data_IF_084096236736
#
_entry.id   IF_084096236736
#
_cell.length_a   1.000
_cell.length_b   1.000
_cell.length_c   1.000
_cell.angle_alpha   90.00
_cell.angle_beta   90.00
_cell.angle_gamma   90.00
#
_symmetry.space_group_name_H-M   'P 1'
#
loop_
_entity.id
_entity.type
_entity.pdbx_description
1 polymer ?
#
# COMPACT_ATOMS: atom_id res chain seq x y z
N UNK A 1 -0.90 -37.30 -48.41
CA UNK A 1 -2.46 -37.61 -49.29
C UNK A 1 -1.99 -39.32 -48.25
N UNK A 2 -2.57 -39.76 -47.52
CA UNK A 2 -3.14 -41.18 -47.37
C UNK A 2 -4.07 -41.19 -46.27
N UNK A 3 -4.73 -41.11 -46.18
CA UNK A 3 -5.95 -41.72 -44.90
C UNK A 3 -5.57 -43.27 -44.82
N UNK A 4 -5.52 -43.37 -43.42
CA UNK A 4 -6.17 -44.50 -42.89
C UNK A 4 -6.43 -44.27 -41.37
N UNK A 5 -7.03 -43.31 -40.86
CA UNK A 5 -7.52 -43.30 -39.54
C UNK A 5 -8.41 -44.46 -38.81
N UNK A 6 -7.86 -45.33 -37.58
CA UNK A 6 -9.20 -45.98 -37.07
C UNK A 6 -8.86 -47.10 -36.32
N UNK A 7 -8.14 -47.17 -35.03
CA UNK A 7 -8.25 -48.18 -34.04
C UNK A 7 -7.56 -47.79 -32.91
N UNK A 8 -7.64 -46.27 -32.38
CA UNK A 8 -7.08 -45.91 -31.42
C UNK A 8 -7.32 -44.66 -30.63
N UNK A 9 -8.55 -44.83 -30.42
CA UNK A 9 -9.33 -43.62 -29.91
C UNK A 9 -10.80 -43.82 -28.81
N UNK A 10 -10.91 -45.04 -28.04
CA UNK A 10 -11.89 -44.80 -26.92
C UNK A 10 -11.78 -45.42 -25.78
N UNK A 11 -10.43 -45.50 -25.32
CA UNK A 11 -10.29 -45.88 -23.89
C UNK A 11 -9.77 -44.80 -23.28
N UNK A 12 -8.78 -43.48 -23.82
CA UNK A 12 -8.86 -42.26 -23.77
C UNK A 12 -10.03 -40.93 -23.43
N UNK A 13 -11.15 -41.35 -24.19
CA UNK A 13 -12.00 -40.58 -23.99
C UNK A 13 -13.35 -41.05 -23.24
N UNK A 14 -13.47 -41.67 -22.52
CA UNK A 14 -14.39 -42.01 -21.39
C UNK A 14 -13.29 -42.00 -19.98
N UNK A 15 -12.15 -41.98 -19.59
CA UNK A 15 -11.95 -41.33 -18.46
C UNK A 15 -11.49 -39.85 -18.39
N UNK A 16 -11.70 -38.91 -19.34
CA UNK A 16 -12.00 -37.62 -19.32
C UNK A 16 -13.12 -37.16 -19.18
N UNK A 17 -14.66 -37.63 -19.92
CA UNK A 17 -15.42 -37.54 -19.50
C UNK A 17 -16.09 -37.65 -17.72
N UNK A 18 -15.73 -38.50 -17.32
CA UNK A 18 -16.32 -38.91 -15.66
C UNK A 18 -15.83 -37.76 -14.75
N UNK A 19 -14.28 -37.31 -15.30
CA UNK A 19 -13.71 -36.64 -14.20
C UNK A 19 -13.99 -34.98 -14.67
N UNK A 20 -14.74 -34.46 -15.90
CA UNK A 20 -15.38 -33.55 -16.01
C UNK A 20 -16.98 -33.24 -15.33
N UNK A 21 -17.39 -34.58 -15.46
CA UNK A 21 -19.37 -34.25 -14.73
C UNK A 21 -18.80 -34.24 -13.14
N UNK A 22 -17.34 -34.88 -12.80
CA UNK A 22 -17.20 -34.65 -11.16
C UNK A 22 -16.80 -33.43 -10.88
N UNK A 23 -16.19 -32.42 -11.63
CA UNK A 23 -15.60 -31.21 -11.14
C UNK A 23 -16.75 -30.43 -11.41
N UNK A 24 -17.53 -30.54 -12.71
CA UNK A 24 -19.35 -29.70 -12.48
C UNK A 24 -19.94 -30.10 -11.05
N UNK A 25 -20.05 -30.90 -11.00
CA UNK A 25 -21.14 -31.46 -9.16
C UNK A 25 -19.94 -30.78 -8.34
N UNK A 26 -18.98 -30.87 -7.91
CA UNK A 26 -18.05 -30.13 -7.00
C UNK A 26 -18.69 -28.40 -7.61
N UNK A 27 -18.52 -27.97 -8.34
CA UNK A 27 -18.91 -26.55 -8.56
C UNK A 27 -20.38 -26.06 -8.31
N UNK A 28 -21.12 -26.98 -8.66
CA UNK A 28 -22.68 -26.54 -8.37
C UNK A 28 -23.03 -26.94 -6.12
N UNK A 29 -22.54 -28.05 -6.01
CA UNK A 29 -21.90 -28.32 -4.43
C UNK A 29 -21.78 -26.55 -4.07
N UNK A 30 -20.74 -26.07 -4.10
CA UNK A 30 -20.48 -25.36 -3.98
C UNK A 30 -20.83 -23.96 -3.97
N UNK A 31 -21.31 -23.50 -5.10
CA UNK A 31 -21.87 -22.36 -5.42
C UNK A 31 -23.49 -22.62 -4.68
N UNK A 32 -24.00 -23.70 -4.56
CA UNK A 32 -25.45 -23.91 -3.60
C UNK A 32 -24.40 -23.55 -2.39
N UNK A 33 -23.78 -23.55 -1.59
CA UNK A 33 -23.35 -23.37 -0.58
C UNK A 33 -23.29 -25.49 0.26
N UNK A 34 -23.85 -26.29 -0.38
CA UNK A 34 -23.69 -27.52 -0.03
C UNK A 34 -22.27 -28.17 0.29
N UNK A 35 -21.80 -28.01 1.57
CA UNK A 35 -20.54 -27.68 1.89
C UNK A 35 -20.75 -29.41 2.55
N UNK A 36 -21.90 -30.33 2.79
CA UNK A 36 -21.92 -31.51 2.69
C UNK A 36 -21.32 -32.59 1.72
N UNK A 37 -21.74 -32.10 0.72
CA UNK A 37 -21.51 -33.09 -0.59
C UNK A 37 -20.68 -32.00 -1.03
N UNK A 38 -19.79 -31.44 -1.33
CA UNK A 38 -18.71 -30.63 -1.41
C UNK A 38 -17.46 -31.52 -0.77
N UNK A 39 -17.51 -31.43 0.83
CA UNK A 39 -16.12 -32.31 1.31
C UNK A 39 -16.64 -33.86 1.40
N UNK A 40 -17.35 -34.30 0.52
CA UNK A 40 -17.88 -36.05 0.28
C UNK A 40 -17.42 -36.07 -1.24
N UNK A 41 -17.29 -35.13 -2.01
CA UNK A 41 -16.24 -35.19 -3.13
C UNK A 41 -15.33 -34.78 -3.21
N UNK A 42 -14.92 -34.16 -2.67
CA UNK A 42 -13.11 -33.79 -2.15
C UNK A 42 -12.53 -34.78 -1.62
N UNK A 43 -13.23 -35.09 -0.58
CA UNK A 43 -12.19 -36.86 0.10
C UNK A 43 -12.56 -38.17 -0.88
N UNK A 44 -13.36 -37.84 -2.05
CA UNK A 44 -13.65 -39.30 -2.77
C UNK A 44 -12.52 -38.58 -4.10
N UNK A 45 -11.78 -38.03 -3.83
CA UNK A 45 -10.82 -37.60 -5.34
C UNK A 45 -11.79 -36.79 -6.38
N UNK A 46 -12.50 -36.88 -6.45
CA UNK A 46 -13.85 -36.74 -7.90
C UNK A 46 -13.53 -34.86 -7.85
N UNK A 47 -12.17 -34.75 -7.86
CA UNK A 47 -12.27 -32.72 -8.70
C UNK A 47 -10.66 -33.23 -9.55
N UNK A 48 -10.35 -32.02 -10.55
CA UNK A 48 -9.32 -32.29 -11.28
C UNK A 48 -8.46 -30.66 -10.27
N UNK A 49 -9.26 -30.02 -10.12
CA UNK A 49 -8.80 -28.82 -9.78
C UNK A 49 -9.26 -28.01 -7.98
N UNK A 50 -8.92 -27.19 -7.46
CA UNK A 50 -9.61 -26.79 -6.10
C UNK A 50 -10.66 -25.51 -6.76
N UNK A 51 -11.82 -25.51 -6.18
CA UNK A 51 -12.64 -24.39 -6.91
C UNK A 51 -13.42 -23.86 -5.37
N UNK A 52 -13.21 -22.40 -5.38
CA UNK A 52 -13.69 -22.02 -3.75
C UNK A 52 -14.98 -21.04 -4.12
N UNK A 53 -15.27 -21.07 -5.57
CA UNK A 53 -16.60 -19.97 -5.58
C UNK A 53 -17.12 -18.83 -4.72
N UNK A 54 -17.97 -19.05 -4.28
CA UNK A 54 -18.65 -18.07 -2.46
C UNK A 54 -18.11 -18.76 -1.35
N UNK A 55 -17.76 -19.66 -0.65
CA UNK A 55 -16.80 -19.98 0.16
C UNK A 55 -16.14 -18.95 0.89
N UNK A 56 -16.68 -19.11 2.34
CA UNK A 56 -15.52 -18.06 3.09
C UNK A 56 -14.52 -18.64 3.59
N UNK A 57 -13.16 -18.25 4.22
CA UNK A 57 -11.95 -18.59 4.55
C UNK A 57 -12.16 -19.87 5.37
N UNK A 58 -13.70 -19.94 6.22
CA UNK A 58 -13.44 -20.88 7.46
C UNK A 58 -13.75 -22.43 6.54
N UNK A 59 -15.08 -22.26 5.65
CA UNK A 59 -15.56 -23.25 4.69
C UNK A 59 -14.91 -24.23 3.70
N UNK A 60 -13.37 -22.95 3.24
CA UNK A 60 -12.53 -23.45 2.21
C UNK A 60 -11.55 -24.68 3.37
N UNK A 61 -11.58 -24.27 4.30
CA UNK A 61 -10.81 -25.14 5.10
C UNK A 61 -11.39 -26.08 5.30
N UNK A 62 -12.82 -26.20 5.75
CA UNK A 62 -13.48 -27.10 6.34
C UNK A 62 -13.37 -27.97 5.22
N UNK A 63 -13.87 -27.84 3.85
CA UNK A 63 -13.61 -28.75 2.28
C UNK A 63 -11.83 -29.20 1.71
N UNK A 64 -11.39 -28.41 2.21
CA UNK A 64 -10.02 -28.88 1.65
C UNK A 64 -8.63 -28.69 2.24
N UNK A 65 -8.78 -28.66 3.61
CA UNK A 65 -7.80 -28.59 4.43
C UNK A 65 -6.67 -29.95 4.22
N UNK A 66 -7.12 -30.87 3.95
CA UNK A 66 -5.97 -32.41 3.51
C UNK A 66 -5.44 -31.91 2.09
N UNK A 67 -6.31 -31.70 1.13
CA UNK A 67 -5.85 -31.19 -0.05
C UNK A 67 -4.94 -30.45 0.14
N UNK A 68 -5.14 -28.99 0.42
CA UNK A 68 -4.06 -28.41 0.86
C UNK A 68 -2.71 -29.07 1.53
N UNK A 69 -2.75 -29.66 2.40
CA UNK A 69 -1.81 -30.53 2.94
C UNK A 69 -1.04 -31.29 2.09
N UNK A 70 -1.71 -31.56 1.37
CA UNK A 70 -1.08 -32.07 0.48
C UNK A 70 0.20 -31.73 -0.97
N UNK A 71 -0.92 -30.27 -1.19
CA UNK A 71 -0.18 -29.72 -2.59
C UNK A 71 -1.08 -27.77 -2.19
N UNK A 72 -0.22 -27.47 -1.45
CA UNK A 72 -0.53 -26.29 -0.74
C UNK A 72 -0.29 -25.31 -1.82
N UNK A 73 0.60 -25.38 -2.63
CA UNK A 73 0.87 -24.77 -4.13
C UNK A 73 -0.13 -24.28 -5.22
N UNK A 74 -0.74 -25.85 -5.33
CA UNK A 74 -1.90 -25.77 -6.52
C UNK A 74 -3.12 -25.22 -5.75
N UNK A 75 -3.23 -25.09 -4.55
CA UNK A 75 -4.79 -24.93 -3.31
C UNK A 75 -4.64 -23.05 -3.90
N UNK A 76 -3.24 -22.91 -3.27
CA UNK A 76 -3.15 -21.17 -3.25
C UNK A 76 -3.44 -20.74 -4.21
N UNK A 77 -3.05 -21.33 -5.46
CA UNK A 77 -3.12 -20.66 -6.64
C UNK A 77 -4.41 -20.62 -7.16
N UNK A 78 -5.38 -21.72 -6.71
CA UNK A 78 -6.87 -21.36 -7.20
C UNK A 78 -7.46 -20.63 -6.11
N UNK A 79 -7.20 -21.01 -4.66
CA UNK A 79 -7.81 -20.13 -3.95
C UNK A 79 -6.97 -19.12 -3.16
N UNK A 80 -6.99 -18.53 -3.45
CA UNK A 80 -5.69 -17.10 -2.86
C UNK A 80 -5.89 -16.73 -1.80
N UNK A 81 -7.18 -16.20 -1.75
CA UNK A 81 -8.03 -15.06 -0.43
C UNK A 81 -8.60 -15.95 0.52
N UNK A 82 -9.18 -17.40 0.42
CA UNK A 82 -9.19 -17.93 0.94
C UNK A 82 -8.88 -19.12 1.89
N UNK A 83 -7.26 -19.41 1.35
CA UNK A 83 -6.32 -20.00 2.08
C UNK A 83 -5.71 -18.89 2.58
N UNK A 84 -5.55 -18.14 2.10
CA UNK A 84 -4.29 -17.09 2.81
C UNK A 84 -4.92 -16.43 4.66
N UNK A 85 -6.43 -16.40 4.50
CA UNK A 85 -7.29 -15.86 5.25
C UNK A 85 -7.52 -17.09 6.40
N UNK A 86 -7.82 -18.45 6.19
CA UNK A 86 -8.28 -19.10 6.69
C UNK A 86 -7.23 -20.16 7.15
N UNK A 87 -6.08 -20.67 6.05
CA UNK A 87 -5.29 -21.43 6.77
C UNK A 87 -3.94 -20.87 6.67
N UNK A 88 -3.77 -19.82 6.68
CA UNK A 88 -2.39 -18.67 6.36
C UNK A 88 -1.52 -19.19 7.70
N UNK A 89 -2.28 -19.59 8.70
CA UNK A 89 -1.54 -19.50 10.11
C UNK A 89 -0.32 -20.95 10.24
N UNK A 90 -1.59 -22.11 9.72
CA UNK A 90 -1.03 -23.18 9.48
C UNK A 90 -0.28 -23.36 8.43
N UNK A 91 -0.43 -22.85 6.71
CA UNK A 91 0.60 -23.02 6.29
C UNK A 91 2.08 -22.15 6.95
N UNK A 92 2.18 -21.29 7.46
CA UNK A 92 3.03 -20.70 8.19
C UNK A 92 3.87 -21.12 9.66
N UNK A 93 2.95 -22.10 9.89
CA UNK A 93 3.73 -22.95 11.41
C UNK A 93 4.22 -24.47 10.02
N UNK A 94 3.72 -24.71 8.96
CA UNK A 94 4.20 -26.15 8.58
C UNK A 94 5.93 -25.58 8.00
N UNK A 95 7.00 -26.43 8.58
CA UNK A 95 8.10 -25.77 8.11
C UNK A 95 8.91 -26.47 6.84
N UNK A 96 7.88 -27.10 6.03
CA UNK A 96 8.07 -27.45 4.46
C UNK A 96 7.75 -27.09 3.49
N UNK A 97 6.58 -25.29 4.00
CA UNK A 97 5.90 -24.75 2.98
C UNK A 97 5.98 -23.90 3.02
N UNK A 98 7.17 -23.06 3.14
CA UNK A 98 7.72 -22.18 3.16
C UNK A 98 7.80 -21.41 1.88
N UNK A 99 7.18 -21.27 0.65
CA UNK A 99 7.12 -21.16 -0.77
C UNK A 99 5.18 -20.53 -0.42
N UNK A 100 4.29 -21.33 0.24
CA UNK A 100 3.15 -21.29 0.27
C UNK A 100 2.86 -20.29 1.55
N UNK A 101 3.77 -20.37 2.73
CA UNK A 101 4.15 -19.32 3.18
C UNK A 101 4.19 -17.95 3.12
N UNK A 102 5.52 -17.96 2.00
CA UNK A 102 5.58 -16.62 1.51
C UNK A 102 4.26 -15.78 0.39
N UNK A 103 3.39 -16.72 0.17
CA UNK A 103 2.47 -16.28 -0.76
C UNK A 103 1.43 -15.71 -0.25
N UNK A 104 1.30 -16.46 1.18
CA UNK A 104 0.05 -16.19 1.98
C UNK A 104 0.43 -14.64 2.44
N UNK A 105 1.80 -14.32 3.23
CA UNK A 105 2.37 -13.33 3.60
C UNK A 105 1.92 -12.20 2.65
N UNK A 106 2.40 -12.56 1.36
CA UNK A 106 2.20 -11.11 0.18
C UNK A 106 1.21 -11.05 -0.15
N UNK A 107 -0.19 -11.45 -0.22
CA UNK A 107 -1.13 -11.73 -0.68
C UNK A 107 -1.79 -10.41 0.94
N UNK A 108 -1.59 -11.23 1.44
CA UNK A 108 -2.04 -10.55 3.13
C UNK A 108 -1.05 -8.56 3.26
N UNK A 109 -0.16 -8.76 2.57
CA UNK A 109 0.29 -7.52 2.81
C UNK A 109 0.06 -6.42 1.54
N UNK A 110 -0.55 -6.91 0.39
CA UNK A 110 -1.07 -6.60 -0.37
C UNK A 110 -2.12 -5.71 -0.16
N UNK A 111 -3.41 -6.68 0.47
CA UNK A 111 -4.67 -6.66 0.92
C UNK A 111 -4.06 -5.81 2.32
N UNK A 112 -3.71 -5.52 3.08
CA UNK A 112 -3.67 -5.16 4.30
C UNK A 112 -2.93 -3.06 3.88
N UNK A 113 -1.89 -3.16 2.55
CA UNK A 113 -1.49 -1.84 2.44
C UNK A 113 -2.48 -1.12 2.21
N UNK A 114 -3.79 -1.83 1.61
CA UNK A 114 -5.26 -1.04 1.27
C UNK A 114 -6.06 -0.45 2.29
N UNK A 115 -5.55 -0.76 3.78
CA UNK A 115 -6.04 -0.52 5.42
C UNK A 115 -7.01 -1.50 5.36
N UNK A 116 -7.69 -2.82 4.95
CA UNK A 116 -8.21 -3.82 5.39
C UNK A 116 -7.85 -4.47 6.39
N UNK A 117 -8.34 -3.99 7.64
CA UNK A 117 -8.32 -4.28 9.30
C UNK A 117 -8.05 -5.79 9.35
N UNK A 118 -9.15 -6.59 8.54
CA UNK A 118 -9.14 -8.32 8.33
C UNK A 118 -8.05 -8.71 7.98
N UNK A 119 -7.27 -8.41 6.92
CA UNK A 119 -5.69 -8.57 6.56
C UNK A 119 -4.54 -8.46 7.28
N UNK A 120 -5.05 -6.98 8.21
CA UNK A 120 -3.81 -6.65 8.95
C UNK A 120 -3.86 -7.94 10.44
N UNK A 121 -5.27 -8.00 10.88
CA UNK A 121 -5.45 -8.88 12.13
C UNK A 121 -4.69 -10.26 11.52
N UNK A 122 -5.02 -10.98 10.44
CA UNK A 122 -4.32 -12.64 9.80
C UNK A 122 -3.28 -12.13 9.57
N UNK A 123 -2.58 -11.27 8.98
CA UNK A 123 -1.18 -10.93 9.08
C UNK A 123 -0.36 -11.13 9.90
N UNK A 124 -0.74 -10.21 10.90
CA UNK A 124 0.26 -9.96 13.02
C UNK A 124 -0.23 -11.70 13.37
N UNK A 125 -0.91 -12.58 12.91
CA UNK A 125 -1.31 -13.97 13.42
C UNK A 125 -0.35 -15.13 12.45
N UNK A 126 -0.44 -14.83 11.07
CA UNK A 126 0.83 -15.49 10.03
C UNK A 126 1.86 -15.01 10.72
N UNK A 127 2.11 -14.17 10.68
CA UNK A 127 3.80 -13.01 11.08
C UNK A 127 3.99 -14.01 12.15
N UNK A 128 3.31 -13.73 13.37
CA UNK A 128 3.64 -14.53 14.56
C UNK A 128 3.91 -16.03 14.74
N UNK A 129 3.15 -16.78 13.89
CA UNK A 129 3.38 -18.41 13.51
C UNK A 129 5.37 -18.50 12.57
N UNK A 130 5.10 -17.93 11.42
CA UNK A 130 6.02 -17.28 10.42
C UNK A 130 7.42 -17.73 11.61
N UNK A 131 7.55 -16.85 12.26
CA UNK A 131 8.60 -15.78 13.06
C UNK A 131 8.93 -16.89 14.24
N UNK A 132 8.07 -18.47 14.22
CA UNK A 132 8.59 -19.37 15.09
C UNK A 132 9.10 -20.91 14.44
N UNK A 133 9.23 -20.75 13.04
CA UNK A 133 9.25 -21.96 12.33
C UNK A 133 10.86 -21.14 11.98
N UNK A 134 12.11 -22.03 12.27
CA UNK A 134 13.65 -21.76 12.17
C UNK A 134 14.22 -22.00 10.85
N UNK A 135 13.52 -23.21 10.32
CA UNK A 135 13.96 -23.66 9.01
C UNK A 135 13.57 -22.18 8.21
N UNK A 136 12.41 -20.99 8.35
CA UNK A 136 11.95 -19.53 7.61
C UNK A 136 13.29 -18.70 7.87
N UNK A 137 13.68 -18.71 8.75
CA UNK A 137 14.68 -18.01 9.34
C UNK A 137 16.50 -18.47 8.28
N UNK A 138 16.40 -19.83 7.94
CA UNK A 138 17.17 -19.87 7.40
C UNK A 138 17.99 -19.01 5.89
N UNK A 139 19.15 -18.53 6.06
CA UNK A 139 19.82 -17.88 4.81
C UNK A 139 19.74 -18.35 3.64
N UNK A 140 19.50 -17.89 2.69
CA UNK A 140 19.88 -18.12 0.82
C UNK A 140 21.56 -17.80 1.07
N UNK A 141 22.06 -18.81 0.60
CA UNK A 141 23.63 -18.65 -0.08
C UNK A 141 22.76 -17.69 -1.44
N UNK A 142 23.74 -16.96 -1.94
CA UNK A 142 23.45 -16.17 -3.48
C UNK A 142 24.85 -15.95 -3.91
N UNK A 143 25.01 -16.30 -5.27
CA UNK A 143 25.94 -15.57 -6.17
C UNK A 143 26.51 -13.97 -6.22
N UNK A 144 27.20 -13.51 -5.32
CA UNK A 144 26.89 -11.94 -5.76
C UNK A 144 28.57 -11.59 -6.60
N UNK A 145 28.53 -10.80 -7.19
CA UNK A 145 28.96 -10.39 -8.24
C UNK A 145 29.93 -8.89 -7.41
N UNK A 146 30.49 -9.22 -7.06
CA UNK A 146 31.35 -7.66 -6.68
C UNK A 146 32.89 -7.75 -7.00
N UNK A 147 33.13 -6.19 -6.90
CA UNK A 147 34.46 -5.77 -7.69
C UNK A 147 34.96 -5.22 -6.13
N UNK A 148 36.29 -5.58 -5.77
CA UNK A 148 36.72 -4.86 -4.91
C UNK A 148 38.44 -4.93 -5.16
N UNK A 149 39.17 -4.13 -4.16
CA UNK A 149 40.22 -3.59 -4.69
C UNK A 149 41.44 -4.47 -3.08
N UNK A 150 42.29 -5.11 -3.46
CA UNK A 150 42.70 -6.21 -2.83
C UNK A 150 44.52 -5.68 -2.83
N UNK A 151 44.87 -5.42 -1.20
CA UNK A 151 46.21 -5.10 -1.11
C UNK A 151 47.41 -5.63 -2.40
N UNK A 152 48.35 -4.76 -2.74
CA UNK A 152 49.48 -5.46 -3.56
C UNK A 152 50.50 -6.18 -2.54
N UNK A 153 51.37 -7.35 -3.08
CA UNK A 153 52.21 -7.81 -2.21
C UNK A 153 53.20 -6.84 -1.56
N UNK A 154 53.83 -7.05 -0.75
CA UNK A 154 54.95 -6.31 0.33
C UNK A 154 55.93 -5.71 -0.62
N UNK A 155 57.11 -6.54 -1.40
CA UNK A 155 57.91 -6.44 -1.85
C UNK A 155 58.10 -6.94 -3.42
N UNK A 156 59.04 -7.12 -3.95
CA UNK A 156 59.28 -7.86 -5.32
C UNK A 156 58.40 -7.44 -6.84
N UNK A 157 58.62 -8.48 -7.77
CA UNK A 157 58.49 -8.21 -8.93
C UNK A 157 56.95 -7.47 -9.31
N UNK A 158 56.19 -8.72 -8.63
CA UNK A 158 54.63 -8.76 -8.42
C UNK A 158 54.23 -7.36 -7.72
N UNK A 159 54.99 -6.69 -6.54
CA UNK A 159 54.78 -5.37 -6.39
C UNK A 159 54.18 -4.22 -7.92
N UNK A 160 55.29 -4.10 -8.61
CA UNK A 160 55.77 -3.24 -9.41
C UNK A 160 54.13 -3.68 -10.40
N UNK A 161 54.16 -5.13 -10.93
CA UNK A 161 53.25 -5.16 -11.91
C UNK A 161 51.92 -4.72 -11.22
N UNK A 162 51.61 -4.99 -10.39
CA UNK A 162 50.51 -4.77 -9.33
C UNK A 162 50.15 -3.39 -9.24
N UNK A 163 51.09 -2.41 -8.75
CA UNK A 163 51.02 -1.02 -8.99
C UNK A 163 50.78 -0.22 -10.18
N UNK A 164 51.35 -1.13 -11.37
CA UNK A 164 50.68 -0.76 -12.80
C UNK A 164 49.57 -1.44 -12.99
N UNK A 165 48.86 -1.91 -12.74
CA UNK A 165 47.54 -2.64 -12.41
C UNK A 165 46.72 -1.38 -11.91
N UNK A 166 46.97 -1.14 -10.52
CA UNK A 166 46.70 0.25 -9.81
C UNK A 166 46.20 1.39 -10.37
N UNK A 167 46.90 1.87 -10.97
CA UNK A 167 47.28 3.08 -11.72
C UNK A 167 46.12 2.96 -12.87
N UNK A 168 46.23 1.95 -13.89
CA UNK A 168 45.55 1.61 -15.15
C UNK A 168 44.07 2.01 -14.50
N UNK A 169 43.66 0.86 -13.65
CA UNK A 169 42.42 0.68 -13.30
C UNK A 169 41.88 1.79 -12.61
N UNK A 170 42.35 2.79 -11.49
CA UNK A 170 42.29 3.81 -11.27
C UNK A 170 41.62 4.96 -12.11
N UNK A 171 42.78 5.12 -13.14
CA UNK A 171 42.63 5.99 -14.52
C UNK A 171 41.37 5.48 -15.11
N UNK A 172 41.09 4.14 -15.86
CA UNK A 172 39.83 3.81 -16.51
C UNK A 172 38.50 4.20 -15.35
N UNK A 173 38.30 4.12 -14.08
CA UNK A 173 37.59 4.26 -13.22
C UNK A 173 37.04 5.79 -12.91
N UNK A 174 38.04 7.06 -13.26
CA UNK A 174 38.35 8.24 -13.10
C UNK A 174 38.44 8.33 -11.86
N UNK A 175 38.59 7.49 -10.73
CA UNK A 175 38.72 7.58 -9.24
C UNK A 175 40.29 7.92 -9.01
N UNK A 176 40.42 9.22 -9.11
CA UNK A 176 41.60 10.14 -8.83
C UNK A 176 42.44 10.25 -7.16
N UNK A 177 40.98 9.84 -6.46
CA UNK A 177 41.38 9.70 -5.13
C UNK A 177 42.67 8.47 -4.83
N UNK A 178 41.88 7.50 -5.65
CA UNK A 178 43.03 6.36 -5.78
C UNK A 178 44.69 6.24 -6.72
N UNK A 179 44.45 6.54 -7.60
CA UNK A 179 45.42 7.27 -8.43
C UNK A 179 46.40 7.85 -7.46
N UNK A 180 46.11 8.59 -6.39
CA UNK A 180 46.76 9.21 -5.45
C UNK A 180 47.80 7.90 -4.79
N UNK A 181 47.03 7.04 -3.99
CA UNK A 181 47.11 6.26 -3.15
C UNK A 181 47.92 4.85 -3.77
N UNK A 182 47.85 4.34 -5.14
CA UNK A 182 48.56 3.26 -5.75
C UNK A 182 50.26 3.57 -5.69
N UNK A 183 50.68 4.30 -5.55
CA UNK A 183 52.20 5.06 -5.35
C UNK A 183 52.57 4.21 -3.79
N UNK A 184 51.74 5.06 -2.84
CA UNK A 184 51.99 4.39 -1.51
C UNK A 184 51.35 3.36 -0.43
N UNK A 185 50.83 2.64 -1.33
CA UNK A 185 49.57 1.68 -1.31
C UNK A 185 48.74 1.52 -2.24
N UNK A 186 49.37 1.05 -3.19
CA UNK A 186 48.79 0.07 -4.09
C UNK A 186 48.13 -1.39 -3.95
N UNK A 187 46.84 -1.18 -4.36
CA UNK A 187 45.67 -2.26 -4.46
C UNK A 187 45.65 -2.32 -5.80
N UNK A 188 44.99 -3.89 -6.37
CA UNK A 188 44.42 -4.78 -7.34
C UNK A 188 42.82 -4.56 -7.59
N UNK A 189 42.84 -4.27 -8.57
CA UNK A 189 40.99 -4.23 -9.04
C UNK A 189 40.96 -5.47 -9.22
N UNK A 190 40.03 -6.58 -8.43
CA UNK A 190 38.95 -7.43 -8.43
C UNK A 190 37.87 -7.24 -9.37
N UNK A 191 37.42 -7.45 -10.45
CA UNK A 191 36.86 -7.98 -11.15
C UNK A 191 35.75 -8.95 -11.13
N UNK A 192 34.63 -9.15 -10.73
CA UNK A 192 33.59 -10.40 -10.89
C UNK A 192 33.88 -11.45 -10.31
N UNK A 193 34.55 -11.49 -8.92
CA UNK A 193 34.71 -12.55 -8.15
C UNK A 193 33.39 -12.78 -7.24
N UNK A 194 32.34 -13.73 -8.10
CA UNK A 194 31.54 -14.38 -7.87
C UNK A 194 31.51 -14.98 -6.63
N UNK A 195 31.04 -14.42 -4.87
CA UNK A 195 31.44 -15.34 -3.54
C UNK A 195 29.78 -15.41 -3.21
N UNK A 196 29.70 -16.54 -2.46
CA UNK A 196 28.37 -16.74 -1.61
C UNK A 196 28.38 -15.94 -0.66
N UNK A 197 27.63 -15.15 -0.93
CA UNK A 197 26.80 -13.97 0.11
C UNK A 197 25.44 -14.74 0.82
N UNK A 198 25.76 -14.82 2.25
CA UNK A 198 24.18 -15.27 2.88
C UNK A 198 23.68 -14.31 3.52
N UNK A 199 22.29 -14.10 2.37
CA UNK A 199 20.92 -12.98 2.66
C UNK A 199 20.10 -13.70 3.44
N UNK A 200 18.94 -12.99 4.09
CA UNK A 200 18.51 -12.85 4.79
C UNK A 200 17.04 -14.33 3.45
N UNK A 201 16.57 -14.66 4.28
CA UNK A 201 15.54 -15.91 3.64
C UNK A 201 14.43 -15.21 2.87
N UNK A 202 13.91 -15.24 1.24
CA UNK A 202 13.28 -14.94 0.63
C UNK A 202 12.27 -14.52 1.65
N UNK A 203 11.32 -15.06 2.14
CA UNK A 203 10.30 -15.01 3.23
C UNK A 203 10.51 -13.40 4.49
N UNK A 204 11.44 -13.93 5.26
CA UNK A 204 12.05 -12.95 6.00
C UNK A 204 12.34 -11.57 5.37
N UNK A 205 13.18 -11.25 3.88
CA UNK A 205 12.98 -9.95 3.44
C UNK A 205 11.61 -9.49 2.83
N UNK A 206 10.86 -10.44 2.63
CA UNK A 206 9.39 -9.84 2.44
C UNK A 206 8.84 -9.58 3.52
N UNK A 207 8.41 -9.91 4.67
CA UNK A 207 8.15 -9.37 5.64
C UNK A 207 8.94 -8.13 6.40
N UNK A 208 10.31 -8.14 6.11
CA UNK A 208 11.03 -6.66 6.65
C UNK A 208 10.53 -5.78 5.26
N UNK A 209 10.39 -5.60 4.45
CA UNK A 209 10.10 -4.65 3.32
C UNK A 209 8.13 -4.37 3.64
N UNK A 210 8.00 -5.58 3.62
CA UNK A 210 6.46 -5.59 3.74
C UNK A 210 5.51 -4.97 4.61
N UNK A 211 6.12 -5.12 5.66
CA UNK A 211 6.13 -3.83 7.32
C UNK A 211 6.66 -2.53 7.43
N UNK A 212 7.83 -2.51 6.88
CA UNK A 212 8.33 -1.06 6.75
C UNK A 212 7.45 -0.36 5.78
N UNK A 213 6.91 -0.39 4.03
CA UNK A 213 6.55 -0.29 3.20
C UNK A 213 4.55 0.01 4.06
N UNK A 214 4.10 -0.92 4.19
CA UNK A 214 2.75 -1.19 4.78
C UNK A 214 2.38 0.15 5.79
N UNK A 215 3.58 0.28 6.85
CA UNK A 215 3.71 1.29 7.76
C UNK A 215 3.27 2.61 7.10
N UNK A 216 4.30 2.70 5.92
CA UNK A 216 4.21 3.88 4.94
C UNK A 216 3.30 4.57 4.15
N UNK A 217 2.78 3.39 3.41
CA UNK A 217 2.01 3.69 2.57
C UNK A 217 0.47 3.05 2.81
N UNK A 218 0.49 2.63 4.11
CA UNK A 218 -0.95 2.19 4.26
C UNK A 218 -2.22 3.98 4.72
N UNK A 219 -3.32 3.24 4.84
CA UNK A 219 -3.51 4.34 5.80
C UNK A 219 -3.74 4.99 6.68
N UNK A 220 -3.17 6.37 7.58
CA UNK A 220 -2.90 5.94 8.58
C UNK A 220 -3.35 6.33 9.79
N UNK A 221 -4.90 5.84 9.72
CA UNK A 221 -5.77 5.13 10.82
C UNK A 221 -5.08 3.81 11.02
N UNK A 222 -4.46 2.80 10.03
CA UNK A 222 -4.03 1.88 10.88
C UNK A 222 -1.99 1.67 11.01
N UNK A 223 -1.96 2.87 11.02
CA UNK A 223 -0.77 2.89 11.12
C UNK A 223 0.22 2.53 12.59
N UNK A 224 -0.84 2.75 13.34
CA UNK A 224 -0.43 2.03 15.00
C UNK A 224 -0.13 0.33 14.70
N UNK A 225 -1.13 -0.49 14.23
CA UNK A 225 -0.65 -2.05 13.73
C UNK A 225 0.54 -2.68 12.93
N UNK A 226 0.75 -1.20 12.21
CA UNK A 226 1.97 -1.86 11.89
C UNK A 226 3.22 -1.52 12.93
N UNK A 227 3.10 -0.49 12.94
CA UNK A 227 4.15 0.13 14.19
C UNK A 227 4.46 -0.89 14.97
N UNK A 228 3.26 -1.44 16.12
CA UNK A 228 3.51 -2.64 16.60
C UNK A 228 4.07 -3.87 16.50
N UNK A 229 3.79 -4.35 15.05
CA UNK A 229 3.74 -5.45 14.28
C UNK A 229 5.33 -5.46 13.84
N UNK A 230 5.94 -4.21 13.60
CA UNK A 230 6.96 -3.66 13.19
C UNK A 230 8.55 -4.11 14.30
N UNK A 231 7.71 -3.79 15.49
CA UNK A 231 8.26 -3.57 17.10
C UNK A 231 8.60 -5.02 17.65
N UNK A 232 7.34 -5.51 17.31
CA UNK A 232 7.15 -7.08 17.86
C UNK A 232 7.62 -7.79 17.16
N UNK A 233 8.15 -7.60 15.65
CA UNK A 233 9.01 -8.61 14.88
C UNK A 233 10.72 -8.49 14.78
N UNK A 234 10.84 -6.66 15.35
CA UNK A 234 12.05 -6.15 15.22
C UNK A 234 13.03 -7.33 15.71
N UNK A 235 13.28 -8.07 16.50
CA UNK A 235 14.19 -9.10 17.37
C UNK A 235 14.42 -10.21 15.94
N UNK A 236 13.24 -11.40 15.75
CA UNK A 236 13.08 -11.88 15.22
C UNK A 236 13.48 -11.80 13.33
N UNK A 237 13.02 -10.68 13.06
CA UNK A 237 13.49 -10.17 11.66
C UNK A 237 15.11 -9.70 11.61
N UNK A 238 15.42 -9.05 13.00
CA UNK A 238 17.34 -8.16 12.93
C UNK A 238 16.57 -7.38 12.12
N UNK A 239 15.31 -6.24 12.07
CA UNK A 239 15.10 -4.86 11.57
C UNK A 239 16.85 -3.87 12.35
N UNK A 240 17.21 -3.20 11.99
CA UNK A 240 17.81 -1.81 12.38
C UNK A 240 17.25 -1.38 12.95
N UNK A 241 17.60 -0.08 13.99
CA UNK A 241 16.58 0.65 14.71
C UNK A 241 16.17 2.00 14.15
N UNK A 242 16.51 1.91 12.76
CA UNK A 242 16.72 3.05 11.63
C UNK A 242 15.05 2.93 10.85
N UNK A 243 14.36 1.67 11.47
CA UNK A 243 13.47 1.30 10.45
C UNK A 243 11.78 0.67 11.56
N UNK A 244 12.44 0.49 12.92
CA UNK A 244 11.80 0.14 14.05
C UNK A 244 10.91 1.25 14.29
N UNK A 245 10.29 1.83 14.23
CA UNK A 245 9.06 2.69 14.34
C UNK A 245 8.62 2.43 15.93
N UNK A 246 9.72 3.64 17.07
CA UNK A 246 9.60 3.17 18.36
C UNK A 246 9.59 4.42 18.61
N UNK A 247 9.38 4.68 20.04
CA UNK A 247 9.74 6.16 21.06
C UNK A 247 10.75 6.81 20.37
N UNK A 248 12.34 5.49 20.79
CA UNK A 248 13.98 6.51 20.22
C UNK A 248 13.61 6.98 18.53
N UNK A 249 13.11 5.90 17.73
CA UNK A 249 12.72 6.49 16.21
C UNK A 249 12.67 8.13 16.33
N UNK A 250 11.07 8.24 16.86
CA UNK A 250 10.53 9.27 16.88
C UNK A 250 11.29 10.69 17.68
N UNK A 251 11.90 10.03 18.95
CA UNK A 251 13.10 11.31 19.49
C UNK A 251 13.84 11.70 18.54
N UNK A 252 14.92 10.58 18.13
CA UNK A 252 15.48 11.01 17.11
C UNK A 252 15.06 11.81 15.29
N UNK A 253 13.42 11.44 15.08
CA UNK A 253 13.09 12.45 14.13
C UNK A 253 12.97 13.43 14.46
N UNK A 254 12.42 14.10 15.73
CA UNK A 254 12.24 15.18 16.38
C UNK A 254 13.45 16.08 16.25
N UNK A 255 14.51 15.51 16.96
CA UNK A 255 16.39 16.20 17.43
C UNK A 255 16.50 16.26 15.96
N UNK A 256 16.65 15.20 14.88
CA UNK A 256 17.06 16.01 13.26
C UNK A 256 16.30 17.34 12.68
N UNK A 257 15.15 17.03 12.91
CA UNK A 257 14.02 18.19 12.45
C UNK A 257 14.69 19.52 13.40
N UNK A 258 14.70 19.31 14.79
CA UNK A 258 14.84 20.75 15.25
C UNK A 258 16.38 20.95 15.01
N UNK A 259 17.17 20.10 15.01
CA UNK A 259 18.70 20.33 14.56
C UNK A 259 19.08 21.03 13.51
N UNK A 260 18.30 20.72 12.56
CA UNK A 260 18.23 21.09 10.94
C UNK A 260 17.36 22.55 10.71
N UNK A 261 16.67 22.81 11.59
CA UNK A 261 15.57 24.12 11.70
C UNK A 261 14.62 23.93 10.57
N UNK A 262 14.38 22.97 10.44
CA UNK A 262 13.28 22.41 9.87
C UNK A 262 11.39 22.60 10.23
N UNK A 263 11.03 22.14 9.54
CA UNK A 263 9.36 22.07 9.67
C UNK A 263 9.11 20.69 10.00
N UNK A 264 8.34 19.92 10.97
CA UNK A 264 8.06 19.18 10.84
C UNK A 264 6.96 18.49 9.59
N UNK A 265 7.52 17.33 8.98
CA UNK A 265 6.58 16.61 7.89
C UNK A 265 5.37 16.41 8.33
N UNK A 266 3.58 17.23 8.03
CA UNK A 266 2.57 16.77 8.07
C UNK A 266 2.54 15.04 7.62
N UNK A 267 2.69 14.79 6.55
CA UNK A 267 2.67 13.34 6.17
C UNK A 267 2.90 12.14 7.43
N UNK A 268 4.26 12.49 7.75
CA UNK A 268 5.09 11.58 8.93
C UNK A 268 4.14 11.84 10.25
N UNK A 269 4.02 13.55 10.78
CA UNK A 269 3.77 14.20 11.83
C UNK A 269 2.30 13.02 12.04
N UNK A 270 1.65 13.00 11.25
CA UNK A 270 0.16 12.36 11.18
C UNK A 270 0.15 10.74 11.68
N UNK A 271 0.98 10.23 10.77
CA UNK A 271 0.68 9.02 11.00
C UNK A 271 2.02 8.33 12.76
N UNK A 272 2.35 9.34 12.76
CA UNK A 272 3.34 9.39 14.59
C UNK A 272 1.30 9.43 15.28
N UNK A 273 0.92 10.61 15.37
CA UNK A 273 -0.33 10.87 15.82
C UNK A 273 -1.50 9.73 15.73
N UNK A 274 -1.57 9.08 14.94
CA UNK A 274 -2.73 7.65 14.56
C UNK A 274 -1.80 6.63 15.63
N UNK A 275 -0.97 6.76 15.92
CA UNK A 275 -0.36 5.82 16.77
C UNK A 275 0.54 5.94 18.36
N UNK A 276 0.84 7.66 18.28
CA UNK A 276 1.09 7.80 19.65
C UNK A 276 0.82 8.91 20.47
N UNK A 277 -0.46 8.69 20.00
CA UNK A 277 -1.68 10.05 21.04
C UNK A 277 -1.53 9.23 22.70
N UNK A 278 -1.94 10.37 23.21
CA UNK A 278 -0.95 11.74 23.61
C UNK A 278 0.54 11.74 23.60
N UNK A 279 1.25 11.10 23.87
CA UNK A 279 2.52 10.84 24.46
C UNK A 279 3.44 11.40 22.90
N UNK A 280 3.05 11.70 21.53
CA UNK A 280 4.19 12.63 20.78
C UNK A 280 4.13 13.94 20.88
N UNK A 281 2.42 14.44 21.24
CA UNK A 281 2.51 16.11 21.66
C UNK A 281 3.53 16.27 22.97
N UNK A 282 3.45 15.20 23.76
CA UNK A 282 3.99 15.92 25.10
C UNK A 282 5.49 15.97 24.81
N UNK A 283 5.85 14.48 23.68
CA UNK A 283 7.76 14.91 23.70
C UNK A 283 7.72 16.43 22.61
N UNK A 284 7.12 16.16 21.65
CA UNK A 284 7.43 17.66 21.01
C UNK A 284 7.28 18.85 21.35
N UNK A 285 6.17 19.04 22.25
CA UNK A 285 6.06 20.16 23.51
C UNK A 285 7.78 20.27 24.56
N UNK A 286 7.79 19.42 25.03
CA UNK A 286 8.94 18.95 25.55
C UNK A 286 10.81 19.61 24.46
N UNK A 287 10.65 19.51 23.49
CA UNK A 287 11.09 19.83 22.66
C UNK A 287 11.12 21.32 21.97
N UNK A 288 10.26 21.57 22.81
CA UNK A 288 9.73 23.24 21.96
C UNK A 288 9.48 23.28 20.14
N UNK A 289 8.30 21.89 19.83
CA UNK A 289 7.97 22.35 18.60
C UNK A 289 6.60 22.90 19.08
N UNK A 290 5.96 24.11 17.48
CA UNK A 290 4.84 24.83 17.61
C UNK A 290 3.87 23.01 17.72
N UNK A 291 3.82 23.14 16.82
CA UNK A 291 3.52 21.93 15.63
C UNK A 291 2.90 20.86 16.86
N UNK A 292 1.92 20.45 16.62
CA UNK A 292 0.82 19.44 17.44
C UNK A 292 0.06 18.27 16.10
N UNK A 293 -0.44 17.52 16.79
CA UNK A 293 -1.52 16.37 16.14
C UNK A 293 -2.92 17.54 15.67
N UNK A 294 -3.22 16.54 14.76
CA UNK A 294 -4.33 17.44 14.17
C UNK A 294 -5.68 17.10 14.77
N UNK A 295 -6.37 18.13 15.57
CA UNK A 295 -7.62 17.82 16.19
C UNK A 295 -8.82 18.03 15.33
N UNK A 296 -9.54 17.38 15.50
CA UNK A 296 -10.79 17.34 14.42
C UNK A 296 -11.89 17.30 15.52
N UNK A 297 -12.72 18.53 14.85
CA UNK A 297 -14.28 18.14 14.93
C UNK A 297 -15.33 17.28 14.64
N UNK A 298 -16.37 16.66 14.96
CA UNK A 298 -17.57 16.36 14.75
C UNK A 298 -18.53 17.30 13.83
N UNK A 299 -18.49 17.03 12.73
CA UNK A 299 -19.90 17.55 12.34
C UNK A 299 -21.07 16.31 11.59
N UNK A 300 -22.13 16.47 12.11
CA UNK A 300 -23.25 15.50 11.57
C UNK A 300 -24.14 16.24 10.83
N UNK A 301 -24.29 15.82 9.55
CA UNK A 301 -25.06 15.79 8.47
C UNK A 301 -26.50 15.26 9.38
N UNK A 302 -27.35 16.24 9.29
CA UNK A 302 -28.66 16.34 9.90
C UNK A 302 -29.60 15.31 8.85
N UNK A 303 -29.25 15.42 7.88
CA UNK A 303 -30.16 14.09 6.55
C UNK A 303 -29.90 13.20 6.50
N UNK A 304 -28.97 12.48 7.02
CA UNK A 304 -28.26 11.58 6.67
C UNK A 304 -27.62 10.42 8.15
N UNK A 305 -27.43 11.89 9.18
CA UNK A 305 -26.73 11.09 9.98
C UNK A 305 -24.96 10.97 10.02
N UNK A 306 -24.63 11.10 8.56
CA UNK A 306 -23.24 11.13 8.34
C UNK A 306 -22.42 11.78 9.23
N UNK A 307 -21.25 11.50 9.87
CA UNK A 307 -20.45 12.27 10.43
C UNK A 307 -19.44 12.32 10.01
N UNK A 308 -18.68 13.81 9.94
CA UNK A 308 -17.49 14.29 8.93
C UNK A 308 -16.70 14.94 9.90
N UNK A 309 -15.60 14.37 9.87
CA UNK A 309 -14.31 15.50 10.23
C UNK A 309 -14.24 16.27 9.96
N UNK A 310 -14.37 17.36 10.56
CA UNK A 310 -13.92 19.25 10.31
C UNK A 310 -12.84 19.63 11.02
N UNK A 311 -11.74 20.42 10.68
CA UNK A 311 -10.65 21.49 10.71
C UNK A 311 -10.68 22.43 10.38
N UNK A 312 -10.34 23.44 11.50
CA UNK A 312 -9.78 24.77 11.06
C UNK A 312 -8.45 24.78 10.34
N UNK A 313 -8.55 25.43 9.35
CA UNK A 313 -7.27 25.39 8.83
C UNK A 313 -7.27 27.01 8.09
N UNK A 314 -6.23 27.94 8.09
CA UNK A 314 -6.31 28.97 7.57
C UNK A 314 -7.11 30.22 8.05
N UNK A 315 -7.77 29.64 9.30
CA UNK A 315 -9.08 30.11 10.19
C UNK A 315 -10.52 29.96 9.68
N UNK A 316 -10.50 29.12 8.63
CA UNK A 316 -12.14 28.38 7.54
C UNK A 316 -12.16 26.88 8.39
N UNK A 317 -13.32 26.50 8.86
CA UNK A 317 -13.45 24.90 9.39
C UNK A 317 -14.01 24.67 7.66
N UNK A 318 -12.92 23.46 7.56
CA UNK A 318 -13.30 22.76 6.28
C UNK A 318 -13.82 21.28 6.71
N UNK A 319 -14.66 20.55 5.87
CA UNK A 319 -14.96 18.87 6.00
C UNK A 319 -13.19 18.44 5.17
N UNK A 320 -12.34 17.99 6.01
CA UNK A 320 -11.26 16.65 5.59
C UNK A 320 -11.83 15.37 4.50
N UNK A 321 -12.85 15.15 4.98
CA UNK A 321 -13.12 14.11 3.86
C UNK A 321 -14.16 14.49 3.03
N UNK A 322 -14.57 13.97 1.90
CA UNK A 322 -15.00 14.30 0.86
C UNK A 322 -16.52 14.25 1.31
N UNK A 323 -17.68 14.82 0.76
CA UNK A 323 -18.96 14.64 1.20
C UNK A 323 -19.42 13.50 0.28
N UNK A 324 -20.56 12.68 1.38
CA UNK A 324 -20.75 11.48 0.82
C UNK A 324 -22.29 11.49 1.01
N UNK A 325 -22.78 11.95 0.65
CA UNK A 325 -24.62 12.57 0.35
C UNK A 325 -25.14 12.06 -0.41
N UNK A 326 -26.28 11.25 0.17
CA UNK A 326 -26.69 10.83 -0.76
C UNK A 326 -27.94 11.33 -2.17
N UNK A 327 -27.70 12.04 -3.27
CA UNK A 327 -28.31 12.39 -4.10
C UNK A 327 -29.04 11.65 -5.09
N UNK A 328 -30.19 11.42 -5.36
CA UNK A 328 -30.76 10.31 -6.07
C UNK A 328 -30.62 10.47 -7.66
N UNK A 329 -30.16 9.95 -8.52
CA UNK A 329 -30.20 10.53 -9.64
C UNK A 329 -28.81 11.56 -10.07
N UNK A 330 -28.40 12.04 -9.04
CA UNK A 330 -27.46 12.94 -9.07
C UNK A 330 -26.17 13.32 -8.23
N UNK A 331 -25.61 12.26 -7.53
CA UNK A 331 -24.99 11.70 -7.15
C UNK A 331 -24.16 10.14 -6.92
N UNK A 332 -23.03 9.55 -7.12
CA UNK A 332 -22.42 8.45 -7.34
C UNK A 332 -21.27 8.04 -6.76
N UNK A 333 -20.71 6.90 -6.74
CA UNK A 333 -19.42 6.22 -6.17
C UNK A 333 -18.68 6.49 -7.92
N UNK A 334 -17.27 6.44 -7.48
CA UNK A 334 -16.53 6.29 -8.00
C UNK A 334 -16.48 4.37 -8.77
N UNK A 335 -16.32 4.47 -9.97
CA UNK A 335 -16.55 3.17 -10.80
C UNK A 335 -17.97 2.31 -10.16
N UNK A 336 -19.30 3.42 -9.86
CA UNK A 336 -20.48 2.53 -9.49
C UNK A 336 -20.38 1.44 -8.10
N UNK A 337 -18.65 1.50 -7.54
CA UNK A 337 -18.45 0.16 -6.08
C UNK A 337 -19.07 1.32 -4.80
N UNK A 338 -19.81 0.39 -4.61
CA UNK A 338 -20.22 1.09 -2.76
C UNK A 338 -18.95 1.40 -1.80
N UNK A 339 -18.20 0.37 -1.85
CA UNK A 339 -16.56 0.33 -1.57
C UNK A 339 -15.85 1.97 -1.76
N UNK A 340 -16.13 2.18 -3.00
CA UNK A 340 -15.26 3.60 -3.19
C UNK A 340 -15.89 4.53 -2.43
N UNK A 341 -17.41 4.73 -1.96
CA UNK A 341 -17.76 5.88 -1.52
C UNK A 341 -17.65 6.12 0.03
N UNK A 342 -17.06 5.37 0.43
CA UNK A 342 -16.62 4.79 2.07
C UNK A 342 -14.96 5.40 1.80
N UNK A 343 -14.41 4.81 0.83
CA UNK A 343 -12.97 5.54 0.38
C UNK A 343 -12.89 6.78 0.52
N UNK A 344 -13.55 7.72 -0.82
CA UNK A 344 -13.11 8.84 -1.43
C UNK A 344 -14.51 9.60 -1.63
N UNK A 345 -15.58 9.46 -0.52
CA UNK A 345 -16.81 10.03 -0.91
C UNK A 345 -17.58 9.70 -2.25
N UNK A 346 -18.83 10.79 -2.25
CA UNK A 346 -19.66 10.40 -3.75
C UNK A 346 -19.03 12.21 -4.49
N UNK A 347 -19.22 11.47 -5.92
CA UNK A 347 -18.97 12.52 -6.75
C UNK A 347 -20.36 13.14 -7.20
N UNK A 348 -20.53 14.00 -7.47
CA UNK A 348 -21.79 14.89 -7.70
C UNK A 348 -21.55 15.65 -9.44
N UNK A 349 -22.44 15.92 -10.01
CA UNK A 349 -22.64 17.11 -10.98
C UNK A 349 -22.56 18.54 -10.32
N UNK A 350 -22.00 18.96 -11.45
CA UNK A 350 -21.97 20.38 -10.82
C UNK A 350 -23.29 21.42 -10.19
N UNK A 351 -24.27 20.85 -10.31
CA UNK A 351 -25.93 21.22 -10.65
C UNK A 351 -26.02 20.76 -8.77
N UNK A 352 -25.56 19.42 -8.61
CA UNK A 352 -26.25 18.73 -7.92
C UNK A 352 -25.22 19.68 -6.41
N UNK A 353 -23.65 19.33 -6.87
CA UNK A 353 -22.46 20.14 -6.02
C UNK A 353 -22.93 21.30 -5.01
N UNK A 354 -23.78 21.94 -6.22
CA UNK A 354 -24.33 23.43 -5.33
C UNK A 354 -25.39 23.43 -4.29
N UNK A 355 -26.16 22.43 -4.22
CA UNK A 355 -27.12 21.70 -3.28
C UNK A 355 -26.83 21.14 -2.20
N UNK A 356 -25.07 20.08 -2.19
CA UNK A 356 -25.27 18.81 -1.95
C UNK A 356 -24.92 19.28 -0.40
N UNK A 357 -24.00 20.46 -0.38
CA UNK A 357 -23.58 20.30 1.03
C UNK A 357 -24.94 21.07 2.44
N UNK A 358 -24.98 20.31 3.81
CA UNK A 358 -25.84 20.70 4.43
C UNK A 358 -25.76 22.12 4.87
N UNK A 359 -26.86 21.99 5.58
CA UNK A 359 -27.32 23.38 6.18
C UNK A 359 -26.05 24.08 7.24
N UNK A 360 -25.64 24.82 7.51
CA UNK A 360 -24.65 25.96 8.33
C UNK A 360 -23.08 25.41 7.34
N UNK A 361 -23.39 24.84 6.65
CA UNK A 361 -22.25 24.74 5.23
C UNK A 361 -22.12 25.17 3.75
N UNK A 362 -21.39 25.57 3.14
CA UNK A 362 -21.39 25.78 1.83
C UNK A 362 -20.44 25.03 0.92
N UNK A 363 -20.60 24.87 0.08
CA UNK A 363 -19.68 24.13 -1.40
C UNK A 363 -18.62 25.92 -1.41
N UNK A 364 -17.48 25.04 -1.26
CA UNK A 364 -15.93 25.30 -1.07
C UNK A 364 -16.05 26.27 -2.15
N UNK A 365 -15.97 27.88 -1.99
CA UNK A 365 -15.79 29.40 -2.82
C UNK A 365 -13.91 29.07 -3.30
N UNK A 366 -13.91 29.95 -4.49
CA UNK A 366 -12.94 30.44 -5.25
C UNK A 366 -12.11 30.82 -4.16
N UNK A 367 -12.46 31.84 -3.32
CA UNK A 367 -11.56 32.75 -1.97
C UNK A 367 -11.59 32.01 -1.14
N UNK A 368 -12.26 30.62 -0.76
CA UNK A 368 -11.80 29.20 0.18
C UNK A 368 -10.52 29.06 -0.14
N UNK A 369 -10.56 28.57 -0.82
CA UNK A 369 -9.30 27.93 -1.99
C UNK A 369 -8.09 29.11 -1.84
N UNK A 370 -8.31 29.85 -2.47
CA UNK A 370 -7.25 30.80 -2.16
C UNK A 370 -6.61 31.55 -1.13
N UNK A 371 -7.49 31.06 -0.23
CA UNK A 371 -7.16 31.71 1.75
C UNK A 371 -5.81 29.97 1.75
N UNK A 372 -6.24 28.77 1.07
CA UNK A 372 -5.71 27.45 1.61
C UNK A 372 -4.08 27.27 0.73
N UNK A 373 -4.59 27.88 -0.67
CA UNK A 373 -3.07 28.35 -1.47
C UNK A 373 -2.18 28.88 -0.91
N UNK A 374 -2.94 30.09 -0.34
CA UNK A 374 -2.07 31.08 0.28
C UNK A 374 -1.21 30.66 1.58
N UNK A 375 -1.83 30.12 2.24
CA UNK A 375 -1.42 29.31 3.50
C UNK A 375 -0.40 28.72 3.06
N UNK A 376 -0.78 28.04 2.18
CA UNK A 376 -0.03 26.65 2.13
C UNK A 376 1.59 27.30 1.07
N UNK A 377 1.32 28.50 0.86
CA UNK A 377 2.73 28.92 0.56
C UNK A 377 2.44 29.79 -1.12
N UNK A 378 1.42 29.50 -1.58
CA UNK A 378 0.94 29.64 -2.95
C UNK A 378 0.54 28.68 -3.62
N UNK A 379 -0.33 28.61 -5.03
CA UNK A 379 -0.62 27.80 -5.26
C UNK A 379 0.21 26.42 -6.18
N UNK A 380 1.41 26.85 -6.51
CA UNK A 380 2.20 26.11 -7.19
C UNK A 380 2.98 25.16 -6.13
N UNK A 381 2.66 25.49 -5.05
CA UNK A 381 3.08 24.36 -4.17
C UNK A 381 2.00 23.77 -3.41
N UNK A 382 1.22 24.39 -3.61
CA UNK A 382 -0.04 24.20 -2.16
C UNK A 382 -0.63 22.41 -2.35
N UNK A 383 -0.86 21.75 -3.45
CA UNK A 383 -1.04 20.76 -3.51
C UNK A 383 -0.11 19.78 -2.55
N UNK A 384 1.19 19.60 -2.56
CA UNK A 384 2.55 18.83 -2.11
C UNK A 384 2.25 18.89 -0.88
N UNK A 385 1.31 20.21 -0.13
CA UNK A 385 0.71 20.40 1.53
C UNK A 385 -0.46 20.38 1.89
N UNK A 386 -1.24 19.35 0.72
CA UNK A 386 -2.94 19.27 0.69
C UNK A 386 -3.18 18.30 0.94
N UNK A 387 -2.44 17.35 -0.33
CA UNK A 387 -2.79 16.05 -0.84
C UNK A 387 -2.55 14.56 0.15
N UNK A 388 -3.21 13.59 0.16
CA UNK A 388 -2.78 12.74 1.21
C UNK A 388 -1.87 11.97 1.14
N UNK A 389 -1.22 12.05 -0.58
CA UNK A 389 0.56 11.29 -1.00
C UNK A 389 1.45 12.43 -0.61
N UNK A 390 1.14 13.30 -0.44
CA UNK A 390 1.74 14.47 0.08
C UNK A 390 2.05 14.71 1.37
N UNK A 391 2.66 16.08 1.55
CA UNK A 391 2.98 16.25 3.01
C UNK A 391 2.20 16.78 4.01
N UNK A 392 0.37 16.93 3.35
CA UNK A 392 -0.83 16.70 3.89
C UNK A 392 -0.71 17.84 4.88
N UNK A 393 0.23 18.89 5.44
CA UNK A 393 0.83 19.62 6.33
C UNK A 393 -0.50 20.09 7.41
N UNK A 394 -1.40 20.09 6.64
CA UNK A 394 -2.75 21.26 7.15
C UNK A 394 -4.04 19.81 7.39
N UNK A 395 -3.63 18.74 7.27
CA UNK A 395 -4.70 17.28 7.43
C UNK A 395 -5.82 18.07 6.87
N UNK A 396 -5.97 18.15 5.67
CA UNK A 396 -6.93 18.82 4.68
C UNK A 396 -7.26 17.31 3.76
N UNK A 397 -6.25 16.24 3.75
CA UNK A 397 -6.13 15.29 3.12
C UNK A 397 -7.09 15.30 1.59
N UNK A 398 -6.88 15.46 0.49
CA UNK A 398 -7.01 15.74 -0.34
C UNK A 398 -6.86 14.02 -1.21
N UNK A 399 -7.81 13.31 -0.82
CA UNK A 399 -7.61 11.82 -1.75
C UNK A 399 -7.99 11.88 -3.24
N UNK A 400 -6.91 11.23 -3.99
CA UNK A 400 -7.07 10.78 -4.98
C UNK A 400 -8.20 10.05 -5.74
N UNK A 401 -9.25 10.37 -5.15
CA UNK A 401 -10.60 9.70 -5.82
C UNK A 401 -11.16 9.67 -7.22
N UNK A 402 -10.13 10.51 -8.19
CA UNK A 402 -10.32 10.57 -9.55
C UNK A 402 -11.48 11.52 -9.99
N UNK A 403 -12.07 10.88 -11.25
CA UNK A 403 -13.77 12.05 -11.61
C UNK A 403 -14.40 11.02 -12.26
N UNK A 404 -15.52 11.30 -12.24
CA UNK A 404 -16.56 10.42 -13.44
C UNK A 404 -16.80 11.45 -14.86
N UNK A 405 -16.64 10.85 -15.97
CA UNK A 405 -17.02 12.21 -17.25
C UNK A 405 -18.16 12.11 -16.93
N UNK A 406 -18.86 12.84 -18.59
CA UNK A 406 -20.21 13.18 -18.61
C UNK A 406 -21.14 11.44 -19.12
N UNK A 407 -20.02 10.93 -19.43
CA UNK A 407 -20.76 9.32 -19.84
C UNK A 407 -20.50 8.38 -18.36
N UNK A 408 -20.17 8.74 -17.32
CA UNK A 408 -20.25 7.82 -16.04
C UNK A 408 -19.18 6.80 -16.25
N UNK A 409 -17.94 7.15 -17.29
CA UNK A 409 -17.05 6.75 -16.81
C UNK A 409 -15.70 7.67 -15.88
N UNK A 410 -15.54 6.54 -15.12
CA UNK A 410 -14.37 6.75 -13.83
C UNK A 410 -13.05 6.61 -14.34
N UNK A 411 -12.17 7.53 -13.93
CA UNK A 411 -10.97 7.83 -14.36
C UNK A 411 -9.85 8.19 -13.53
N UNK A 412 -8.87 7.71 -13.66
CA UNK A 412 -7.65 8.79 -12.63
C UNK A 412 -7.39 8.58 -11.72
N UNK A 413 -8.50 7.19 -10.98
CA UNK A 413 -8.21 7.23 -9.44
C UNK A 413 -6.27 6.99 -9.11
N UNK A 414 -6.21 7.07 -7.95
CA UNK A 414 -4.94 7.20 -7.61
C UNK A 414 -4.14 8.27 -7.83
N UNK A 415 -4.22 9.05 -9.51
CA UNK A 415 -3.49 9.36 -9.72
C UNK A 415 -3.90 11.61 -9.77
N UNK A 416 -5.09 11.90 -9.16
CA UNK A 416 -5.60 12.83 -8.93
C UNK A 416 -6.82 13.07 -8.35
N UNK A 417 -6.93 14.69 -7.59
CA UNK A 417 -7.92 14.62 -6.69
C UNK A 417 -8.86 16.47 -8.12
N UNK A 418 -10.15 16.00 -7.67
CA UNK A 418 -11.00 17.26 -7.82
C UNK A 418 -12.38 17.43 -7.29
N UNK A 419 -12.47 19.00 -7.52
CA UNK A 419 -13.58 19.65 -6.46
C UNK A 419 -14.22 20.18 -7.21
N UNK A 420 -15.44 20.37 -7.01
CA UNK A 420 -16.31 21.65 -7.25
C UNK A 420 -15.99 22.45 -6.43
N UNK A 421 -16.07 23.52 -6.87
CA UNK A 421 -16.30 25.25 -6.53
C UNK A 421 -17.45 25.49 -6.67
N UNK A 422 -18.29 26.50 -5.92
CA UNK A 422 -19.08 27.53 -6.14
C UNK A 422 -19.48 27.88 -7.40
N UNK A 423 -18.43 28.38 -8.14
CA UNK A 423 -18.67 29.24 -9.37
C UNK A 423 -18.83 28.73 -10.45
N UNK A 424 -20.11 29.28 -11.01
CA UNK A 424 -20.28 28.83 -12.23
C UNK A 424 -19.79 30.14 -12.86
N UNK A 425 -19.10 29.65 -14.55
CA UNK A 425 -18.31 30.50 -15.68
C UNK A 425 -19.72 30.93 -16.81
N UNK A 426 -19.22 32.42 -17.36
CA UNK A 426 -20.17 33.00 -18.07
C UNK A 426 -20.77 31.84 -19.44
N UNK A 427 -20.02 31.04 -19.79
CA UNK A 427 -20.05 30.06 -20.98
C UNK A 427 -20.94 28.99 -20.98
N UNK A 428 -21.02 28.32 -18.68
CA UNK A 428 -21.96 27.55 -18.46
C UNK A 428 -21.39 26.39 -17.76
N UNK A 429 -20.11 26.45 -17.67
CA UNK A 429 -19.15 25.41 -17.34
C UNK A 429 -19.02 25.91 -15.57
N UNK A 430 -18.52 24.47 -14.70
CA UNK A 430 -18.45 25.28 -13.35
C UNK A 430 -16.92 25.62 -13.50
N UNK A 431 -16.39 25.73 -12.38
CA UNK A 431 -14.86 25.75 -12.05
C UNK A 431 -14.81 24.77 -11.18
N UNK A 432 -13.62 24.07 -11.08
CA UNK A 432 -13.54 23.15 -10.20
C UNK A 432 -11.72 23.48 -9.80
N UNK A 433 -11.40 22.90 -8.63
CA UNK A 433 -9.64 22.93 -8.50
C UNK A 433 -9.29 21.36 -8.60
N UNK A 434 -8.34 21.24 -8.65
CA UNK A 434 -7.25 19.69 -9.22
C UNK A 434 -6.53 19.98 -8.49
N UNK A 435 -5.37 18.55 -8.58
CA UNK A 435 -3.91 18.43 -7.96
C UNK A 435 -4.08 17.14 -8.24
N UNK A 436 -2.81 16.83 -8.97
CA UNK A 436 -2.14 15.78 -10.13
C UNK A 436 -0.70 14.91 -8.69
N UNK A 437 -0.81 13.65 -9.03
CA UNK A 437 0.70 13.13 -8.31
C UNK A 437 2.10 13.76 -8.65
N UNK A 438 2.33 14.04 -10.08
CA UNK A 438 2.79 14.78 -10.59
C UNK A 438 3.38 16.31 -10.59
N UNK A 439 2.31 16.51 -10.20
CA UNK A 439 2.49 18.23 -9.88
C UNK A 439 2.00 18.37 -8.39
N UNK A 440 2.51 19.93 -7.99
CA UNK A 440 2.96 20.39 -6.86
C UNK A 440 1.93 21.67 -6.89
N UNK A 441 0.97 21.58 -7.73
CA UNK A 441 0.48 23.10 -8.09
C UNK A 441 -1.23 22.43 -7.91
N UNK A 442 -2.37 23.46 -7.11
CA UNK A 442 -3.42 23.90 -7.36
C UNK A 442 -3.31 24.24 -8.29
N UNK A 443 -4.46 23.19 -9.31
CA UNK A 443 -5.00 24.37 -10.48
C UNK A 443 -6.99 24.72 -10.95
N UNK A 444 -6.47 25.46 -11.28
CA UNK A 444 -8.44 26.19 -11.32
C UNK A 444 -8.16 25.53 -13.08
N UNK A 445 -9.40 25.08 -13.46
CA UNK A 445 -10.03 24.51 -14.60
C UNK A 445 -11.32 25.15 -14.95
N UNK A 446 -11.79 24.96 -15.62
CA UNK A 446 -13.32 25.36 -16.19
C UNK A 446 -13.84 23.66 -17.02
N UNK A 447 -14.60 23.12 -16.15
CA UNK A 447 -15.18 21.58 -16.40
C UNK A 447 -16.90 22.06 -16.81
N UNK A 448 -17.13 20.81 -18.10
CA UNK A 448 -18.82 21.02 -18.22
C UNK A 448 -19.46 20.45 -16.78
N UNK A 449 -20.23 21.24 -16.79
CA UNK A 449 -21.19 20.88 -15.80
C UNK A 449 -21.84 19.32 -15.25
N UNK A 450 -21.94 18.37 -16.49
CA UNK A 450 -22.18 17.15 -16.54
C UNK A 450 -21.22 16.23 -15.95
N UNK A 451 -19.76 16.42 -15.84
CA UNK A 451 -18.75 15.90 -14.99
C UNK A 451 -19.36 15.67 -13.64
N UNK A 452 -19.01 14.32 -12.88
CA UNK A 452 -18.72 14.16 -11.64
C UNK A 452 -17.57 14.42 -10.93
N UNK A 453 -17.74 15.26 -10.03
CA UNK A 453 -16.60 15.57 -9.27
C UNK A 453 -16.69 15.49 -8.08
N UNK A 454 -15.92 15.47 -6.57
CA UNK A 454 -15.99 15.29 -5.37
C UNK A 454 -16.20 16.74 -4.78
N UNK A 455 -17.16 17.08 -3.96
CA UNK A 455 -17.22 18.29 -2.64
C UNK A 455 -16.52 18.27 -1.73
N UNK A 456 -15.89 19.50 -1.18
CA UNK A 456 -15.15 19.57 0.05
C UNK A 456 -16.76 20.99 0.46
N UNK A 457 -17.22 20.68 1.49
CA UNK A 457 -17.88 21.61 2.37
C UNK A 457 -16.88 22.57 3.41
N UNK A 458 -17.51 23.65 3.46
CA UNK A 458 -16.97 24.59 4.47
C UNK A 458 -17.87 24.95 6.17
N UNK A 459 -17.77 24.93 6.58
CA UNK A 459 -18.59 25.35 7.26
C UNK A 459 -19.00 27.17 7.50
N UNK A 460 -20.07 27.21 7.63
CA UNK A 460 -20.07 29.13 7.73
C UNK A 460 -19.51 29.79 8.92
N UNK A 461 -19.19 31.11 8.96
CA UNK A 461 -18.75 31.41 9.51
C UNK A 461 -19.81 32.26 10.69
N UNK A 462 -19.82 32.09 11.69
CA UNK A 462 -20.69 32.26 13.10
C UNK A 462 -21.24 34.10 13.50
#
# INVERSE_FOLDING_TARGET
MKYFSKFLTLAAASIFATAAFAQDDLHDAIDAGDLATAKTLVKKGKFEDVYCGKLTPSEAVEVYEKVFKKNPEESFANCPTQFAYGYGVQACSNRKAVDACNEVISLLLLDAETGNTKAIDALENVIRAALRVKEFAKPVKMMADTSFWVPCPKKGKARTECMEECLDQARKMNDAAREETCEKKPERFVEDTSFLVPRPSPLYENLRKGLVDGYWKSPKNVAHRYATMLQNSARALSLPDSVVINDAYLENWADKHKADGTPLPGSQLFRFCASWQPKIDEMLATKGFETRCPVFEEFTDPRDGQKYKVREIGGKKWFVQNLNFVMKGASNCYDREDENCEIYGRLYTQGAAIEACPEGTHLSTDEDWKALETLAGGASVAAEKLRSNGGDDYAFTALFGGYANKSMNSVIQGEGAYFWTEKRLSDGRGLARSMFNTENAVTSMPVEKEFWLSVRCVVNDK
#
